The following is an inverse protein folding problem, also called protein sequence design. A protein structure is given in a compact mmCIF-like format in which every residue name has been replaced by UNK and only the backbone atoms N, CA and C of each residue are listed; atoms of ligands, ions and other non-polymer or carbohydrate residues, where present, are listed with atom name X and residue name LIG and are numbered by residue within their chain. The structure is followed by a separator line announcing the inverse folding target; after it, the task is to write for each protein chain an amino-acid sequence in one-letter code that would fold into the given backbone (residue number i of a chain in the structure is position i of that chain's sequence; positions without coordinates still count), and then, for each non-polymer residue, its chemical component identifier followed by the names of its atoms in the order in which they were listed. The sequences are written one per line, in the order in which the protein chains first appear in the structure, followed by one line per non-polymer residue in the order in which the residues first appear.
data_IF_403056374900
#
_entry.id   IF_403056374900
#
_cell.length_a   1.000
_cell.length_b   1.000
_cell.length_c   1.000
_cell.angle_alpha   90.00
_cell.angle_beta   90.00
_cell.angle_gamma   90.00
#
_symmetry.space_group_name_H-M   'P 1'
#
loop_
_entity.id
_entity.type
_entity.pdbx_description
1 polymer ?
#
# COMPACT_ATOMS: atom_id res chain seq x y z
N UNK A 1 -4.92 1.31 17.31
CA UNK A 1 -4.98 0.82 16.45
C UNK A 1 -5.94 1.09 14.90
N UNK A 2 -5.77 1.55 13.97
CA UNK A 2 -6.53 1.94 12.72
C UNK A 2 -6.55 0.79 12.10
N UNK A 3 -7.81 0.56 11.26
CA UNK A 3 -8.57 -0.26 10.56
C UNK A 3 -7.77 -0.14 9.60
N UNK A 4 -7.56 -1.29 8.48
CA UNK A 4 -7.09 -1.65 7.45
C UNK A 4 -7.78 -2.04 6.39
N UNK A 5 -8.20 -1.27 5.21
CA UNK A 5 -9.19 -1.26 4.17
C UNK A 5 -8.38 -1.56 2.84
N UNK A 6 -9.13 -2.27 2.04
CA UNK A 6 -8.06 -3.13 0.84
C UNK A 6 -9.12 -1.74 -0.76
N UNK A 7 -8.25 -1.09 -1.10
CA UNK A 7 -9.08 -0.40 -2.68
C UNK A 7 -8.78 -1.73 -3.27
N UNK A 8 -9.79 -1.70 -4.69
CA UNK A 8 -10.20 -2.85 -5.43
C UNK A 8 -8.32 -2.71 -6.63
N UNK A 9 -8.14 -2.03 -6.83
CA UNK A 9 -6.69 -2.12 -7.60
C UNK A 9 -5.68 -2.80 -6.54
N UNK A 10 -5.71 -2.38 -5.51
CA UNK A 10 -4.90 -3.20 -4.29
C UNK A 10 -5.38 -4.77 -4.25
N UNK A 11 -6.83 -5.01 -4.12
CA UNK A 11 -6.98 -6.34 -3.86
C UNK A 11 -6.64 -6.89 -5.13
N UNK A 12 -7.48 -6.38 -6.72
CA UNK A 12 -7.30 -6.79 -7.90
C UNK A 12 -5.55 -7.92 -7.49
N UNK A 13 -4.46 -7.11 -7.40
CA UNK A 13 -2.96 -7.72 -7.48
C UNK A 13 -2.76 -8.53 -5.92
N UNK A 14 -3.34 -8.36 -4.63
CA UNK A 14 -2.91 -9.17 -4.09
C UNK A 14 -3.55 -10.60 -4.30
N UNK A 15 -5.19 -10.94 -5.05
CA UNK A 15 -5.51 -11.91 -5.58
C UNK A 15 -5.07 -12.41 -6.95
N UNK A 16 -4.20 -12.12 -7.05
CA UNK A 16 -3.21 -12.64 -8.43
C UNK A 16 -1.62 -13.43 -7.84
N UNK A 17 -1.85 -12.81 -6.79
CA UNK A 17 -0.35 -13.92 -6.01
C UNK A 17 -1.02 -14.91 -5.97
N UNK A 18 0.57 -15.66 -6.70
CA UNK A 18 0.08 -17.02 -5.77
C UNK A 18 1.08 -17.66 -4.69
N UNK A 19 2.32 -16.82 -4.80
CA UNK A 19 3.48 -17.36 -3.94
C UNK A 19 2.59 -17.08 -2.14
N UNK A 20 2.15 -18.25 -1.38
CA UNK A 20 1.76 -17.44 -0.28
C UNK A 20 2.54 -17.17 0.87
N UNK A 21 3.63 -16.95 0.87
CA UNK A 21 4.67 -16.28 1.38
C UNK A 21 5.34 -15.23 1.37
N UNK A 22 4.95 -14.43 -0.03
CA UNK A 22 4.59 -12.76 -0.58
C UNK A 22 3.23 -12.40 0.05
N UNK A 23 2.29 -13.22 -0.13
CA UNK A 23 1.10 -13.15 0.64
C UNK A 23 1.12 -12.31 2.00
N UNK A 24 1.88 -13.96 2.64
CA UNK A 24 2.12 -13.24 3.79
C UNK A 24 2.96 -12.01 4.45
N UNK A 25 3.99 -11.73 3.58
CA UNK A 25 4.45 -10.75 3.86
C UNK A 25 3.87 -9.36 3.80
N UNK A 26 3.01 -9.54 2.39
CA UNK A 26 1.87 -7.98 2.29
C UNK A 26 0.86 -7.83 3.98
N UNK A 27 0.70 -9.37 4.24
CA UNK A 27 -0.14 -9.15 5.69
C UNK A 27 0.41 -9.02 6.65
N UNK A 28 1.76 -8.79 6.70
CA UNK A 28 2.84 -8.14 7.89
C UNK A 28 2.64 -6.74 7.80
N UNK A 29 2.69 -6.65 6.61
CA UNK A 29 2.89 -4.88 6.32
C UNK A 29 1.67 -4.19 6.50
N UNK A 30 0.59 -4.45 6.06
CA UNK A 30 -0.59 -4.23 6.19
C UNK A 30 -1.06 -4.08 8.00
N UNK A 31 -0.37 -5.07 8.72
CA UNK A 31 -0.63 -5.07 9.99
C UNK A 31 0.64 -4.10 10.69
N UNK A 32 1.64 -3.79 10.33
CA UNK A 32 2.67 -2.59 10.70
C UNK A 32 2.22 -1.28 10.48
N UNK A 33 1.46 -1.32 8.88
CA UNK A 33 1.06 0.57 8.96
C UNK A 33 -0.30 0.14 9.66
N UNK A 34 -1.24 -0.52 10.06
CA UNK A 34 -2.03 -0.72 10.96
C UNK A 34 -2.20 0.08 12.32
N UNK A 35 -0.43 -0.45 12.69
CA UNK A 35 -0.40 0.05 14.35
C UNK A 35 0.19 1.46 14.24
N UNK A 36 0.83 1.98 13.16
CA UNK A 36 1.56 2.83 12.78
C UNK A 36 1.80 3.54 11.54
N UNK A 37 0.80 3.80 11.50
CA UNK A 37 0.51 4.35 9.88
C UNK A 37 1.54 5.41 8.85
N UNK A 38 2.02 6.06 10.46
CA UNK A 38 3.28 6.94 9.63
C UNK A 38 4.44 6.65 9.71
N UNK A 39 4.87 5.19 10.08
CA UNK A 39 5.70 4.70 9.62
C UNK A 39 6.65 5.32 8.32
N UNK A 40 5.82 5.33 6.92
CA UNK A 40 6.61 5.48 5.88
C UNK A 40 5.89 6.92 5.46
N UNK A 41 7.08 7.69 5.30
CA UNK A 41 7.21 9.18 4.69
C UNK A 41 5.95 9.05 3.73
N UNK A 42 5.48 10.85 4.11
CA UNK A 42 4.02 11.12 2.81
C UNK A 42 5.30 11.46 1.26
N UNK A 43 4.28 11.11 0.29
CA UNK A 43 5.30 11.37 -0.55
C UNK A 43 4.77 12.85 -1.13
N UNK A 44 5.70 13.48 -1.82
CA UNK A 44 5.41 14.79 -2.56
C UNK A 44 4.78 14.98 -3.84
N UNK A 45 4.38 16.24 -4.06
CA UNK A 45 4.01 16.80 -5.50
C UNK A 45 3.01 16.05 -6.13
N UNK A 46 3.06 15.35 -7.14
CA UNK A 46 1.60 14.86 -7.63
C UNK A 46 0.92 13.76 -6.57
N UNK A 47 1.99 13.10 -5.83
CA UNK A 47 1.66 12.03 -4.92
C UNK A 47 1.28 12.37 -3.41
N UNK A 48 0.83 13.34 -3.05
CA UNK A 48 0.60 14.12 -1.85
C UNK A 48 -0.71 13.05 -1.48
N UNK A 49 -0.37 13.35 -0.16
CA UNK A 49 -1.21 12.28 0.92
C UNK A 49 -1.00 10.84 0.64
N UNK A 50 -0.42 10.59 -0.32
CA UNK A 50 -0.04 9.12 0.00
C UNK A 50 1.35 8.75 0.31
N UNK A 51 1.60 7.65 1.35
CA UNK A 51 2.50 6.90 1.75
C UNK A 51 2.85 5.69 0.97
N UNK A 52 3.91 4.97 0.86
CA UNK A 52 4.23 3.55 0.39
C UNK A 52 5.36 2.91 1.31
N UNK A 53 4.97 1.64 1.38
CA UNK A 53 5.52 0.80 2.46
C UNK A 53 6.40 -0.07 1.70
N UNK A 54 7.21 -0.03 1.83
CA UNK A 54 8.34 -1.24 0.89
C UNK A 54 8.17 -2.48 1.47
N UNK A 55 7.59 -3.62 0.69
CA UNK A 55 8.25 -4.88 1.05
C UNK A 55 9.06 -5.20 0.03
N UNK A 56 10.13 -6.12 0.75
CA UNK A 56 11.09 -6.70 -0.15
C UNK A 56 10.74 -8.37 0.31
N UNK A 57 11.18 -8.65 -0.94
CA UNK A 57 10.66 -10.61 -0.94
C UNK A 57 11.34 -11.13 -2.05
N UNK A 58 12.28 -12.16 -1.57
CA UNK A 58 13.11 -12.94 -2.82
C UNK A 58 13.96 -11.89 -3.93
N UNK A 59 14.43 -11.04 -3.02
CA UNK A 59 15.40 -10.03 -3.62
C UNK A 59 14.59 -8.84 -4.75
N UNK A 60 13.36 -9.22 -4.78
CA UNK A 60 12.56 -8.14 -5.34
C UNK A 60 11.83 -6.75 -4.53
N UNK A 61 11.98 -6.06 -4.85
CA UNK A 61 11.32 -4.43 -4.46
C UNK A 61 9.60 -4.82 -4.26
N UNK A 62 8.66 -4.47 -3.53
CA UNK A 62 7.22 -4.74 -3.57
C UNK A 62 6.92 -3.19 -2.50
N UNK A 63 5.81 -2.65 -3.38
CA UNK A 63 5.78 -0.76 -3.10
C UNK A 63 4.22 -1.60 -2.73
N UNK A 64 3.84 -0.56 -1.66
CA UNK A 64 2.07 -0.65 -1.22
C UNK A 64 1.50 0.33 -0.67
N UNK A 65 0.79 1.16 -1.11
CA UNK A 65 0.71 2.74 -1.12
C UNK A 65 -0.38 2.69 -0.47
N UNK A 66 -0.38 3.76 0.13
CA UNK A 66 -1.62 3.83 1.36
C UNK A 66 -2.15 5.20 1.68
N UNK A 67 -3.25 5.25 1.97
CA UNK A 67 -3.82 6.73 2.84
C UNK A 67 -4.53 6.60 4.05
N UNK A 68 -3.86 7.75 4.89
CA UNK A 68 -4.84 7.71 6.43
C UNK A 68 -5.51 8.68 6.25
N UNK A 69 -7.03 8.09 6.93
CA UNK A 69 -7.92 9.08 7.50
C UNK A 69 -8.53 8.64 9.03
N UNK A 70 -8.17 10.42 9.34
CA UNK A 70 -8.24 10.33 10.94
C UNK A 70 -9.88 10.49 11.12
N UNK A 71 -10.50 11.10 10.26
CA UNK A 71 -11.92 11.46 10.58
C UNK A 71 -12.54 10.01 10.99
N UNK A 72 -13.64 10.27 12.00
CA UNK A 72 -14.42 9.09 12.77
C UNK A 72 -13.84 8.07 12.79
N UNK A 73 -13.71 6.82 12.53
CA UNK A 73 -12.82 5.82 12.44
C UNK A 73 -11.65 5.76 12.27
N UNK A 74 -10.37 5.53 12.66
CA UNK A 74 -9.16 5.70 12.35
C UNK A 74 -8.95 4.67 11.45
N UNK A 75 -8.20 4.98 9.96
CA UNK A 75 -8.61 4.08 8.65
C UNK A 75 -7.30 4.38 8.08
N UNK A 76 -6.81 3.51 7.57
CA UNK A 76 -5.42 3.13 6.67
C UNK A 76 -6.53 2.33 5.53
N UNK A 77 -6.38 3.44 4.39
CA UNK A 77 -6.78 2.52 2.91
C UNK A 77 -5.79 2.15 1.95
N UNK A 78 -5.59 0.81 1.69
CA UNK A 78 -4.60 0.52 0.48
C UNK A 78 -4.82 1.01 -0.82
N UNK A 79 -4.11 1.51 -1.42
CA UNK A 79 -4.63 2.15 -2.72
C UNK A 79 -4.22 0.61 -3.65
N UNK A 80 -2.81 0.96 -3.74
CA UNK A 80 -2.54 0.12 -5.00
C UNK A 80 -1.07 -0.62 -3.93
N UNK A 81 -0.89 -1.87 -4.93
CA UNK A 81 0.37 -2.93 -4.43
C UNK A 81 1.40 -3.52 -5.49
N UNK A 82 2.30 -3.46 -5.82
CA UNK A 82 3.04 -4.07 -7.13
C UNK A 82 4.54 -4.11 -7.32
N UNK A 83 4.96 -4.30 -8.10
CA UNK A 83 6.33 -4.11 -8.04
C UNK A 83 6.94 -3.22 -8.21
N UNK A 84 8.32 -2.18 -7.41
CA UNK A 84 8.34 -1.10 -7.54
C UNK A 84 8.76 -0.22 -8.98
N UNK A 85 8.96 -1.44 -10.06
CA UNK A 85 9.22 -1.33 -11.27
C UNK A 85 8.58 0.10 -11.76
N UNK A 86 7.19 -0.32 -12.03
CA UNK A 86 6.14 0.53 -12.52
C UNK A 86 4.81 1.12 -11.50
N UNK A 87 5.12 1.12 -10.24
CA UNK A 87 4.48 1.36 -9.35
C UNK A 87 4.53 2.52 -9.16
N UNK A 88 4.61 3.57 -9.47
CA UNK A 88 4.25 4.93 -9.04
C UNK A 88 3.57 5.96 -10.69
N UNK A 89 4.04 5.22 -11.33
CA UNK A 89 2.80 5.83 -13.28
C UNK A 89 1.93 4.88 -13.25
N UNK A 90 1.30 3.86 -12.38
CA UNK A 90 -0.04 3.24 -12.13
C UNK A 90 -0.54 3.85 -10.87
N UNK A 91 0.15 4.37 -9.47
CA UNK A 91 -0.45 5.21 -8.74
C UNK A 91 -1.10 6.63 -9.22
N UNK A 92 -0.13 7.48 -10.32
CA UNK A 92 -0.47 8.57 -11.16
C UNK A 92 -1.99 8.25 -11.81
N UNK A 93 -2.12 7.41 -12.60
CA UNK A 93 -3.06 6.96 -13.14
C UNK A 93 -4.22 7.25 -12.63
N UNK A 94 -4.44 6.66 -11.20
CA UNK A 94 -5.51 6.46 -10.49
C UNK A 94 -5.80 7.70 -9.80
N UNK A 95 -4.85 8.37 -9.73
CA UNK A 95 -4.90 10.16 -8.81
C UNK A 95 -5.59 10.93 -9.93
N UNK A 96 -5.59 10.66 -11.35
CA UNK A 96 -6.45 11.42 -12.40
C UNK A 96 -6.95 10.75 -12.94
N UNK A 97 -7.68 9.81 -12.82
CA UNK A 97 -9.18 8.92 -13.02
C UNK A 97 -10.36 9.95 -12.41
#
# INVERSE_FOLDING_TARGET
MYKVLIAPPAERYFKKIKDMNLKLKFKEAMSVIGENPYIAEEKRGDLSGFRSYDVRYNGVNYEMAYKIYEIDDKQVVVILAGTRENFYEELKRYMHD
#
